data_IF_270431676578
#
_entry.id   IF_270431676578
#
_cell.length_a   1.000
_cell.length_b   1.000
_cell.length_c   1.000
_cell.angle_alpha   90.00
_cell.angle_beta   90.00
_cell.angle_gamma   90.00
#
_symmetry.space_group_name_H-M   'P 1'
#
loop_
_entity.id
_entity.type
_entity.pdbx_description
1 polymer ?
#
# COMPACT_ATOMS: atom_id res chain seq x y z
N UNK A 1 17.78 -6.39 -12.10
CA UNK A 1 17.22 -6.61 -10.90
C UNK A 1 16.70 -8.23 -10.89
N UNK A 2 17.27 -8.73 -9.55
CA UNK A 2 16.76 -10.04 -9.08
C UNK A 2 15.60 -10.40 -9.29
N UNK A 3 15.23 -11.53 -9.74
CA UNK A 3 14.07 -12.08 -9.92
C UNK A 3 13.29 -12.05 -8.66
N UNK A 4 14.14 -12.19 -7.14
CA UNK A 4 13.31 -12.17 -6.27
C UNK A 4 12.94 -10.81 -5.76
N UNK A 5 13.39 -9.90 -6.18
CA UNK A 5 13.31 -8.36 -6.11
C UNK A 5 11.75 -8.38 -7.04
N UNK A 6 12.06 -8.95 -8.04
CA UNK A 6 10.59 -8.56 -8.62
C UNK A 6 9.43 -9.53 -8.04
N UNK A 7 9.79 -10.12 -7.48
CA UNK A 7 8.64 -11.08 -6.72
C UNK A 7 8.40 -10.84 -5.43
N UNK A 8 9.19 -10.16 -4.53
CA UNK A 8 8.94 -9.53 -3.45
C UNK A 8 9.17 -8.34 -3.20
N UNK A 9 8.02 -7.07 -3.94
CA UNK A 9 8.50 -5.59 -4.12
C UNK A 9 8.53 -5.02 -2.99
N UNK A 10 10.02 -4.23 -2.43
CA UNK A 10 10.00 -4.01 -0.65
C UNK A 10 8.93 -2.76 -0.50
N UNK A 11 8.51 -3.01 0.89
CA UNK A 11 7.33 -1.97 1.25
C UNK A 11 7.92 -0.89 1.96
N UNK A 12 8.28 0.07 1.01
CA UNK A 12 9.10 1.05 1.63
C UNK A 12 7.76 1.86 2.55
N UNK A 13 8.96 2.50 3.66
CA UNK A 13 8.17 3.18 4.77
C UNK A 13 8.49 4.66 3.94
N UNK A 14 7.46 5.48 4.04
CA UNK A 14 7.34 7.05 3.71
C UNK A 14 6.70 8.41 4.92
N UNK A 15 7.21 7.61 5.69
CA UNK A 15 6.57 8.53 6.95
C UNK A 15 7.54 9.84 7.17
N UNK A 16 8.93 9.58 6.92
CA UNK A 16 9.83 10.62 6.63
C UNK A 16 9.55 11.47 5.27
N UNK A 17 8.85 11.26 4.48
CA UNK A 17 8.78 12.40 3.18
C UNK A 17 7.78 13.35 3.27
N UNK A 18 7.83 13.73 2.22
CA UNK A 18 6.98 15.26 2.29
C UNK A 18 6.37 15.66 0.71
N UNK A 19 5.91 16.60 0.52
CA UNK A 19 5.72 17.10 -1.03
C UNK A 19 5.17 16.17 -1.98
N UNK A 20 5.61 15.98 -3.16
CA UNK A 20 5.13 15.51 -3.63
C UNK A 20 5.24 13.65 -4.26
N UNK A 21 6.57 13.69 -3.21
CA UNK A 21 6.83 12.10 -3.00
C UNK A 21 5.05 11.78 -1.82
N UNK A 22 4.59 12.07 -1.46
CA UNK A 22 3.37 11.77 -0.83
C UNK A 22 1.75 11.42 -1.58
N UNK A 23 1.95 11.92 -3.44
CA UNK A 23 0.88 12.05 -3.78
C UNK A 23 0.71 10.13 -3.79
N UNK A 24 -0.60 10.53 -3.78
CA UNK A 24 -1.47 8.87 -4.17
C UNK A 24 -1.05 8.46 -5.78
N UNK A 25 -1.10 9.26 -6.52
CA UNK A 25 -0.61 8.79 -8.38
C UNK A 25 0.80 8.54 -8.38
N UNK A 26 1.68 8.52 -7.50
CA UNK A 26 3.10 7.97 -7.51
C UNK A 26 3.41 6.72 -6.45
N UNK A 27 1.92 6.08 -6.24
CA UNK A 27 1.95 4.90 -5.17
C UNK A 27 2.47 3.92 -6.44
N UNK A 28 2.53 3.09 -6.59
CA UNK A 28 3.07 1.65 -7.62
C UNK A 28 1.63 0.80 -6.84
N UNK A 29 1.58 0.18 -7.45
CA UNK A 29 0.36 -1.23 -7.33
C UNK A 29 1.17 -2.45 -7.04
N UNK A 30 2.79 -2.50 -7.40
CA UNK A 30 3.41 -3.52 -6.57
C UNK A 30 3.97 -3.45 -5.30
N UNK A 31 3.70 -2.12 -4.61
CA UNK A 31 3.89 -1.66 -3.30
C UNK A 31 2.75 -2.15 -2.28
N UNK A 32 1.55 -1.56 -2.99
CA UNK A 32 0.37 -1.89 -2.50
C UNK A 32 -0.03 -2.73 -2.24
N UNK A 33 0.55 -4.30 -3.33
CA UNK A 33 0.15 -5.45 -3.14
C UNK A 33 0.80 -6.28 -2.31
N UNK A 34 2.16 -5.55 -1.96
CA UNK A 34 3.52 -6.30 -0.93
C UNK A 34 2.43 -5.91 0.51
N UNK A 35 2.17 -4.25 0.81
CA UNK A 35 1.80 -4.16 1.80
C UNK A 35 0.79 -5.10 2.12
N UNK A 36 -0.66 -5.22 1.12
CA UNK A 36 -1.63 -5.79 1.63
C UNK A 36 -1.12 -7.12 1.60
N UNK A 37 -0.34 -7.96 1.17
CA UNK A 37 0.05 -9.54 2.08
C UNK A 37 0.75 -9.12 3.22
N UNK A 38 1.38 -8.04 3.11
CA UNK A 38 1.88 -8.33 4.64
C UNK A 38 0.86 -7.94 5.73
N UNK A 39 0.00 -7.03 5.19
CA UNK A 39 -0.89 -6.80 6.28
C UNK A 39 -1.94 -8.52 6.50
N UNK A 40 -2.09 -9.16 5.64
CA UNK A 40 -2.80 -9.96 5.47
C UNK A 40 -2.58 -11.39 6.47
N UNK A 41 -0.83 -11.09 5.94
CA UNK A 41 -0.19 -12.29 6.64
C UNK A 41 -0.25 -11.95 8.15
N UNK A 42 0.06 -10.97 8.62
CA UNK A 42 0.19 -10.34 10.29
C UNK A 42 -1.10 -10.51 11.17
N UNK A 43 -2.49 -10.21 10.29
CA UNK A 43 -3.30 -9.68 10.97
C UNK A 43 -4.66 -10.72 10.45
N UNK A 44 -4.43 -11.82 9.37
CA UNK A 44 -5.52 -12.44 8.71
C UNK A 44 -6.66 -11.83 8.02
N UNK A 45 -7.71 -12.14 8.16
CA UNK A 45 -8.92 -11.38 7.39
C UNK A 45 -9.63 -10.12 8.53
N UNK A 46 -9.64 -9.22 7.23
CA UNK A 46 -9.75 -7.74 8.01
C UNK A 46 -10.81 -7.30 6.82
N UNK A 47 -11.55 -6.34 7.35
CA UNK A 47 -12.37 -5.62 6.50
C UNK A 47 -11.79 -4.89 5.59
N UNK A 48 -12.31 -4.53 4.30
CA UNK A 48 -11.89 -4.02 3.51
C UNK A 48 -11.82 -2.11 3.96
N UNK A 49 -12.59 -2.14 4.66
CA UNK A 49 -12.01 -0.64 4.87
C UNK A 49 -10.73 -0.34 5.78
N UNK A 50 -10.78 -1.74 6.87
CA UNK A 50 -9.43 -1.58 7.82
C UNK A 50 -8.59 -1.90 6.99
N UNK A 51 -8.26 -2.78 5.96
CA UNK A 51 -7.35 -2.84 4.88
C UNK A 51 -6.31 -2.00 4.68
N UNK A 52 -7.62 -0.87 3.89
CA UNK A 52 -6.89 0.21 3.19
C UNK A 52 -6.34 1.10 4.26
N UNK A 53 -7.05 1.27 5.55
CA UNK A 53 -5.90 2.38 6.25
C UNK A 53 -5.14 1.14 7.07
N UNK A 54 -4.66 0.07 7.07
CA UNK A 54 -4.13 -0.49 8.04
C UNK A 54 -2.33 -0.43 6.45
N UNK A 55 -2.86 -0.68 5.21
CA UNK A 55 -1.62 -0.40 3.88
C UNK A 55 -1.69 0.97 4.12
N UNK A 56 -2.52 2.06 4.23
CA UNK A 56 -1.34 3.45 4.24
C UNK A 56 -0.60 3.46 5.31
N UNK A 57 -0.67 3.32 6.66
CA UNK A 57 -0.10 3.21 8.03
C UNK A 57 1.17 2.42 7.60
N UNK A 58 1.15 1.58 6.97
CA UNK A 58 2.43 0.13 7.22
C UNK A 58 3.69 1.39 6.05
N UNK A 59 3.02 1.74 4.66
CA UNK A 59 3.54 2.53 3.64
C UNK A 59 3.77 4.19 4.16
N UNK A 60 3.86 4.05 5.59
CA UNK A 60 4.05 5.23 6.09
C UNK A 60 2.91 6.37 6.45
N UNK A 61 1.80 6.85 5.31
CA UNK A 61 0.81 7.76 5.80
C UNK A 61 0.20 8.11 6.36
N UNK A 62 0.37 9.29 7.16
CA UNK A 62 -0.10 10.14 8.32
C UNK A 62 -1.86 10.51 8.20
N UNK A 63 -2.07 10.61 6.69
CA UNK A 63 -3.72 10.22 6.95
C UNK A 63 -4.06 10.12 5.15
N UNK A 64 -5.21 9.16 5.59
CA UNK A 64 -5.56 8.52 4.50
C UNK A 64 -7.02 9.60 3.85
N UNK A 65 -6.59 10.10 2.55
CA UNK A 65 -7.41 11.09 1.91
C UNK A 65 -8.18 10.51 0.86
N UNK A 66 -9.03 10.84 0.45
CA UNK A 66 -10.05 10.32 -1.16
C UNK A 66 -8.91 9.74 -1.84
N UNK A 67 -8.33 10.58 -2.36
CA UNK A 67 -7.18 10.22 -3.79
C UNK A 67 -6.53 8.67 -2.99
N UNK A 68 -5.66 8.87 -1.92
CA UNK A 68 -5.36 7.82 -1.40
C UNK A 68 -5.75 6.21 -0.98
N UNK A 69 -6.95 6.73 -0.81
CA UNK A 69 -8.21 5.53 -0.26
C UNK A 69 -8.63 4.65 -1.50
N UNK A 70 -8.80 5.75 -2.36
CA UNK A 70 -8.75 5.40 -4.11
C UNK A 70 -8.23 4.57 -4.48
N UNK A 71 -6.98 5.18 -4.44
CA UNK A 71 -5.44 3.89 -5.78
C UNK A 71 -5.85 2.90 -4.40
N UNK A 72 -5.59 3.02 -3.35
CA UNK A 72 -5.62 1.62 -2.55
C UNK A 72 -6.52 1.07 -2.77
N UNK A 73 -8.00 1.15 -2.88
CA UNK A 73 -8.91 0.72 -3.14
C UNK A 73 -9.27 -0.61 -4.58
N UNK A 74 -8.71 0.67 -5.71
CA UNK A 74 -9.07 -0.07 -6.55
C UNK A 74 -7.63 -1.01 -7.19
N UNK A 75 -6.64 -0.76 -5.94
CA UNK A 75 -5.47 -1.90 -6.17
C UNK A 75 -6.05 -3.16 -5.91
N UNK A 76 -6.84 -3.01 -4.29
CA UNK A 76 -7.17 -4.19 -3.55
C UNK A 76 -7.90 -4.88 -4.73
N UNK A 77 -9.17 -4.37 -5.59
CA UNK A 77 -10.35 -5.04 -6.10
C UNK A 77 -10.07 -4.98 -7.57
N UNK A 78 -8.96 -4.79 -8.31
CA UNK A 78 -8.01 -4.90 -9.32
C UNK A 78 -7.30 -6.34 -9.57
N UNK A 79 -7.01 -7.22 -8.41
CA UNK A 79 -6.59 -8.07 -8.26
C UNK A 79 -7.76 -9.54 -8.31
N UNK A 80 -7.97 -9.21 -9.35
CA UNK A 80 -9.16 -10.48 -10.11
C UNK A 80 -8.18 -11.44 -11.38
#
# INVERSE_FOLDING_TARGET
MTEEQHAQPPVRDRSSETGSLLKAEYLSQAEINAAVNLVVQESGQIPPEELIRAVARLLGYKRVGNDLSTRISETIFAAN
#
